data_IF_860877405138
#
_entry.id   IF_860877405138
#
_cell.length_a   1.000
_cell.length_b   1.000
_cell.length_c   1.000
_cell.angle_alpha   90.00
_cell.angle_beta   90.00
_cell.angle_gamma   90.00
#
_symmetry.space_group_name_H-M   'P 1'
#
loop_
_entity.id
_entity.type
_entity.pdbx_description
1 polymer ?
#
# COMPACT_ATOMS: atom_id res chain seq x y z
N UNK A 1 33.43 1.67 8.07
CA UNK A 1 32.46 2.81 8.60
C UNK A 1 31.25 1.02 7.97
N UNK A 2 31.16 0.64 8.26
CA UNK A 2 30.32 -0.26 7.19
C UNK A 2 28.84 0.06 7.01
N UNK A 3 28.93 0.30 5.81
CA UNK A 3 27.47 0.83 5.64
C UNK A 3 26.66 -0.46 5.44
N UNK A 4 25.58 -0.76 6.17
CA UNK A 4 24.68 -1.95 5.74
C UNK A 4 24.45 -2.34 4.37
N UNK A 5 24.89 -3.44 4.01
CA UNK A 5 24.59 -4.26 2.62
C UNK A 5 22.94 -3.73 2.71
N UNK A 6 22.57 -2.72 1.74
CA UNK A 6 21.53 -2.79 1.29
C UNK A 6 20.56 -4.16 0.54
N UNK A 7 19.65 -4.82 1.22
CA UNK A 7 19.26 -5.93 0.40
C UNK A 7 19.37 -5.85 -0.73
N UNK A 8 19.83 -7.24 -1.65
CA UNK A 8 19.34 -6.97 -3.27
C UNK A 8 18.29 -7.04 -3.47
N UNK A 9 17.51 -6.36 -3.98
CA UNK A 9 15.88 -6.58 -4.44
C UNK A 9 16.21 -7.36 -5.71
N UNK A 10 15.63 -8.61 -5.95
CA UNK A 10 15.74 -9.16 -7.26
C UNK A 10 14.44 -8.48 -8.11
N UNK A 11 14.70 -8.79 -9.20
CA UNK A 11 14.44 -8.20 -10.27
C UNK A 11 12.70 -8.30 -10.29
N UNK A 12 12.42 -10.19 -9.95
CA UNK A 12 11.25 -10.73 -9.95
C UNK A 12 10.69 -10.24 -8.66
N UNK A 13 10.96 -9.34 -7.68
CA UNK A 13 10.49 -8.68 -6.24
C UNK A 13 10.13 -7.10 -6.70
N UNK A 14 10.44 -6.47 -7.51
CA UNK A 14 10.19 -5.46 -8.32
C UNK A 14 9.17 -5.71 -9.10
N UNK A 15 9.08 -6.86 -10.16
CA UNK A 15 8.00 -7.33 -10.62
C UNK A 15 6.67 -7.55 -9.83
N UNK A 16 6.85 -8.52 -9.27
CA UNK A 16 5.95 -8.74 -8.37
C UNK A 16 5.01 -7.22 -7.80
N UNK A 17 5.90 -6.89 -7.13
CA UNK A 17 5.78 -5.51 -6.29
C UNK A 17 4.49 -4.51 -7.83
N UNK A 18 5.13 -4.38 -8.42
CA UNK A 18 4.80 -3.54 -9.60
C UNK A 18 3.25 -4.10 -9.85
N UNK A 19 3.16 -5.51 -10.16
CA UNK A 19 1.54 -6.02 -9.99
C UNK A 19 0.55 -5.52 -8.82
N UNK A 20 1.04 -5.45 -8.11
CA UNK A 20 0.58 -5.28 -6.81
C UNK A 20 0.13 -3.62 -6.82
N UNK A 21 0.90 -2.96 -7.16
CA UNK A 21 0.61 -1.75 -7.26
C UNK A 21 -0.31 -0.88 -8.15
N UNK A 22 -0.31 -1.89 -9.11
CA UNK A 22 -1.03 -1.69 -10.39
C UNK A 22 -2.38 -1.69 -10.13
N UNK A 23 -2.48 -3.09 -9.45
CA UNK A 23 -3.45 -3.86 -8.82
C UNK A 23 -4.53 -2.94 -7.65
N UNK A 24 -3.64 -2.20 -7.54
CA UNK A 24 -4.42 -1.02 -6.23
C UNK A 24 -3.95 -0.97 -5.12
N UNK A 25 -3.02 -2.17 -4.85
CA UNK A 25 -2.21 -2.35 -3.44
C UNK A 25 -1.16 -1.30 -3.25
N UNK A 26 -1.34 -0.64 -2.01
CA UNK A 26 -0.08 -0.15 -1.76
C UNK A 26 0.78 -0.90 -1.42
N UNK A 27 2.02 -0.57 -1.30
CA UNK A 27 3.44 -1.59 -1.53
C UNK A 27 4.54 -1.07 -1.45
N UNK A 28 4.99 -1.09 -0.23
CA UNK A 28 6.62 -0.54 0.46
C UNK A 28 7.38 -1.61 0.54
N UNK A 29 8.84 -1.03 0.04
CA UNK A 29 10.16 -2.04 0.16
C UNK A 29 10.73 -0.80 1.08
N UNK A 30 12.12 -1.84 1.84
CA UNK A 30 13.11 -1.49 2.77
C UNK A 30 14.34 -1.21 1.67
N UNK A 31 14.50 -1.95 0.73
CA UNK A 31 15.42 -1.51 -0.52
C UNK A 31 15.55 -0.41 -1.14
N UNK A 32 16.19 -0.21 -2.07
CA UNK A 32 16.45 1.18 -3.54
C UNK A 32 15.72 0.66 -4.47
N UNK A 33 14.64 1.11 -4.83
CA UNK A 33 14.16 1.22 -6.44
C UNK A 33 15.17 2.13 -7.03
N UNK A 34 15.84 1.79 -8.45
CA UNK A 34 17.09 2.54 -9.01
C UNK A 34 15.85 3.73 -9.52
N UNK A 35 15.40 4.69 -9.30
CA UNK A 35 14.64 5.49 -9.51
C UNK A 35 14.90 6.96 -9.21
N UNK A 36 15.98 7.00 -8.71
CA UNK A 36 16.45 8.36 -8.08
C UNK A 36 16.90 9.24 -9.48
N UNK A 37 17.37 8.75 -10.20
CA UNK A 37 18.14 9.58 -11.08
C UNK A 37 16.92 10.41 -12.09
N UNK A 38 15.54 10.12 -11.98
CA UNK A 38 14.41 10.18 -13.10
C UNK A 38 13.31 10.77 -12.09
N UNK A 39 13.29 11.81 -11.37
CA UNK A 39 12.33 12.53 -10.70
C UNK A 39 11.18 12.64 -11.54
N UNK A 40 10.78 12.34 -12.41
CA UNK A 40 9.54 12.79 -13.59
C UNK A 40 8.88 11.33 -13.20
N UNK A 41 9.90 10.29 -13.31
CA UNK A 41 8.84 8.91 -13.37
C UNK A 41 8.60 8.31 -11.88
N UNK A 42 9.93 8.67 -10.77
CA UNK A 42 10.01 8.33 -9.56
C UNK A 42 7.79 9.66 -9.12
N UNK A 43 8.05 10.88 -9.06
CA UNK A 43 7.11 10.98 -9.06
C UNK A 43 5.07 10.26 -10.05
N UNK A 44 5.75 9.82 -10.69
CA UNK A 44 4.83 9.26 -11.22
C UNK A 44 4.43 7.56 -10.33
N UNK A 45 5.57 6.76 -10.35
CA UNK A 45 4.80 5.45 -9.98
C UNK A 45 4.89 5.63 -8.20
N UNK A 46 4.93 6.54 -7.37
CA UNK A 46 5.03 7.01 -6.34
C UNK A 46 4.01 7.93 -6.11
N UNK A 47 3.43 8.70 -6.80
CA UNK A 47 1.94 9.65 -6.61
C UNK A 47 0.86 9.69 -7.78
N UNK A 48 1.53 9.70 -8.36
CA UNK A 48 0.16 9.48 -9.77
C UNK A 48 -0.52 8.18 -9.90
N UNK A 49 0.36 7.34 -8.95
CA UNK A 49 -0.27 5.97 -9.63
C UNK A 49 -1.72 5.67 -8.35
N UNK A 50 -1.22 6.70 -7.04
CA UNK A 50 -2.17 6.56 -6.26
C UNK A 50 -3.59 6.92 -7.10
N UNK A 51 -3.34 8.13 -7.48
CA UNK A 51 -5.08 8.43 -8.45
C UNK A 51 -5.38 7.80 -9.18
N UNK A 52 -4.12 7.28 -10.44
CA UNK A 52 -4.87 5.97 -11.23
C UNK A 52 -5.20 4.84 -10.95
N UNK A 53 -4.84 4.13 -10.21
CA UNK A 53 -5.06 2.63 -9.93
C UNK A 53 -5.35 2.80 -8.20
N UNK A 54 -4.87 3.14 -7.40
CA UNK A 54 -5.24 3.69 -5.82
C UNK A 54 -4.39 2.58 -5.21
N UNK A 55 -2.98 2.47 -5.86
CA UNK A 55 -1.99 1.66 -5.33
C UNK A 55 -0.65 2.81 -5.99
N UNK A 56 -0.12 2.83 -4.55
CA UNK A 56 1.28 3.13 -5.31
C UNK A 56 2.44 2.65 -4.45
N UNK A 57 3.63 2.99 -5.07
CA UNK A 57 4.79 2.38 -4.07
C UNK A 57 5.31 3.80 -3.09
N UNK A 58 5.90 2.95 -2.35
CA UNK A 58 6.79 3.37 -1.04
C UNK A 58 8.37 3.00 -0.70
N UNK A 59 9.12 3.74 -0.08
CA UNK A 59 10.41 3.05 0.16
C UNK A 59 10.81 3.46 1.78
N UNK A 60 10.99 2.91 2.45
CA UNK A 60 11.08 2.85 3.45
C UNK A 60 11.89 2.08 4.25
N UNK A 61 13.54 2.26 4.68
CA UNK A 61 14.37 1.97 5.16
C UNK A 61 14.30 1.13 6.73
N UNK A 62 13.49 2.08 7.41
CA UNK A 62 13.47 1.82 8.99
C UNK A 62 12.21 0.67 8.88
N UNK A 63 12.31 -0.60 9.66
CA UNK A 63 11.58 -1.24 9.99
C UNK A 63 9.71 -1.02 10.80
N UNK A 64 9.84 -0.08 11.15
CA UNK A 64 8.89 0.41 12.76
C UNK A 64 8.45 1.40 11.43
N UNK A 65 9.02 2.33 10.81
CA UNK A 65 8.37 3.48 10.61
C UNK A 65 7.39 2.79 8.91
N UNK A 66 8.18 1.54 8.65
CA UNK A 66 7.49 0.69 7.50
C UNK A 66 6.16 0.22 8.02
N UNK A 67 6.26 -0.43 9.41
CA UNK A 67 4.56 -0.83 9.40
C UNK A 67 3.99 0.22 9.49
N UNK A 68 4.50 1.10 10.36
CA UNK A 68 3.07 2.09 10.65
C UNK A 68 2.77 2.99 9.64
N UNK A 69 3.58 2.70 8.36
CA UNK A 69 3.04 3.63 6.96
C UNK A 69 1.73 2.65 6.74
N UNK A 70 2.14 1.02 6.36
CA UNK A 70 1.08 0.01 6.54
C UNK A 70 -0.05 0.41 7.18
N UNK A 71 -0.05 0.70 8.04
CA UNK A 71 -1.33 0.16 9.27
C UNK A 71 -1.86 2.03 8.80
N UNK A 72 -1.03 3.32 8.45
CA UNK A 72 -1.61 4.07 8.64
C UNK A 72 -2.58 4.27 6.80
N UNK A 73 -2.13 3.67 5.99
CA UNK A 73 -2.65 3.21 4.70
C UNK A 73 -4.33 2.26 4.88
N UNK A 74 -3.95 1.65 6.13
CA UNK A 74 -5.01 0.87 6.18
C UNK A 74 -5.94 1.64 6.85
N UNK A 75 -5.87 2.32 7.86
CA UNK A 75 -6.71 2.88 8.90
C UNK A 75 -7.69 4.17 7.95
N UNK A 76 -6.37 4.49 7.04
CA UNK A 76 -7.01 5.33 5.82
C UNK A 76 -8.12 4.73 5.06
N UNK A 77 -7.97 4.16 4.89
CA UNK A 77 -9.12 3.20 3.40
C UNK A 77 -9.97 2.48 4.68
N UNK A 78 -10.04 2.49 6.04
CA UNK A 78 -11.01 2.10 6.85
C UNK A 78 -11.90 3.04 7.26
N UNK A 79 -11.50 4.57 7.20
CA UNK A 79 -12.32 5.60 7.14
C UNK A 79 -12.97 5.58 6.16
N UNK A 80 -12.68 5.90 5.23
CA UNK A 80 -12.84 6.07 4.11
C UNK A 80 -14.12 5.20 3.61
N UNK A 81 -13.99 3.84 3.81
CA UNK A 81 -14.65 2.85 3.88
C UNK A 81 -15.96 3.12 4.81
N UNK A 82 -16.16 3.38 5.81
CA UNK A 82 -16.64 3.66 7.28
C UNK A 82 -16.60 2.65 7.84
N UNK A 83 -15.67 1.34 8.08
CA UNK A 83 -15.57 0.36 8.43
C UNK A 83 -14.84 1.14 9.88
N UNK A 84 -14.18 2.22 10.10
CA UNK A 84 -13.68 2.28 11.34
C UNK A 84 -14.07 1.93 12.65
N UNK A 85 -15.28 2.39 12.84
CA UNK A 85 -16.14 1.65 13.81
C UNK A 85 -16.45 0.72 14.19
N UNK A 86 -16.97 0.18 14.98
CA UNK A 86 -17.71 -1.40 15.70
C UNK A 86 -18.92 -1.17 14.99
N UNK A 87 -19.42 -1.95 14.25
CA UNK A 87 -20.42 -1.78 13.74
C UNK A 87 -21.91 -2.68 14.84
N UNK A 88 -22.78 -2.39 14.66
CA UNK A 88 -23.54 -3.10 15.93
C UNK A 88 -24.14 -4.38 15.05
N UNK A 89 -23.74 -5.38 15.32
CA UNK A 89 -24.47 -6.51 14.90
C UNK A 89 -25.74 -6.63 15.00
N UNK A 90 -26.43 -6.26 13.79
CA UNK A 90 -27.99 -6.62 13.38
C UNK A 90 -28.04 -8.22 13.34
N UNK A 91 -28.91 -8.92 14.19
CA UNK A 91 -29.09 -9.82 13.39
C UNK A 91 -30.82 -9.89 12.70
N UNK A 92 -30.31 -10.03 11.13
CA UNK A 92 -31.31 -9.96 10.04
C UNK A 92 -32.02 -10.96 10.51
N UNK A 93 -33.27 -10.99 10.21
CA UNK A 93 -34.47 -12.14 10.25
C UNK A 93 -34.33 -12.50 8.39
N UNK A 94 -35.34 -13.71 8.31
CA UNK A 94 -34.95 -13.80 7.09
C UNK A 94 -36.17 -12.85 5.87
N UNK A 95 -36.98 -12.48 6.66
CA UNK A 95 -37.80 -11.37 5.84
C UNK A 95 -36.80 -10.38 5.24
N UNK A 96 -36.66 -9.41 5.85
CA UNK A 96 -35.95 -8.28 6.17
C UNK A 96 -34.52 -8.79 4.83
N UNK A 97 -33.81 -10.04 5.04
CA UNK A 97 -33.46 -10.49 3.70
C UNK A 97 -33.30 -10.39 2.32
N UNK A 98 -34.90 -10.94 2.55
CA UNK A 98 -35.79 -11.05 1.18
C UNK A 98 -35.82 -9.97 0.18
N UNK A 99 -36.03 -8.67 0.98
CA UNK A 99 -36.45 -7.36 0.50
C UNK A 99 -35.46 -6.60 0.54
N UNK A 100 -34.43 -6.53 -0.06
CA UNK A 100 -33.08 -6.19 -0.47
C UNK A 100 -32.88 -6.13 -1.55
#
# INVERSE_FOLDING_TARGET
>A
MNSPEKPWLSEKAISIGHYFVVSGVYTVFGGMLLTTGAPVFQNHIFKEYEDKYGGMWDMIEDPIEHAHSIIAHIDNKRKVLGIDKARDRVMMDFAARQAL
#
